data_IF_875883120636
#
_entry.id   IF_875883120636
#
_cell.length_a   1.000
_cell.length_b   1.000
_cell.length_c   1.000
_cell.angle_alpha   90.00
_cell.angle_beta   90.00
_cell.angle_gamma   90.00
#
_symmetry.space_group_name_H-M   'P 1'
#
loop_
_entity.id
_entity.type
_entity.pdbx_description
1 polymer ?
#
# COMPACT_ATOMS: atom_id res chain seq x y z
N UNK A 1 -6.49 -9.35 -11.09
CA UNK A 1 -6.58 -10.42 -9.68
C UNK A 1 -7.29 -9.64 -8.52
N UNK A 2 -7.98 -10.08 -7.73
CA UNK A 2 -9.01 -9.38 -6.88
C UNK A 2 -7.49 -9.24 -5.60
N UNK A 3 -7.62 -7.85 -5.15
CA UNK A 3 -6.97 -7.80 -4.14
C UNK A 3 -7.09 -8.47 -2.93
N UNK A 4 -6.34 -9.41 -2.03
CA UNK A 4 -6.83 -10.25 -0.92
C UNK A 4 -6.88 -9.43 0.24
N UNK A 5 -6.21 -8.48 0.16
CA UNK A 5 -6.15 -7.26 1.52
C UNK A 5 -6.98 -5.94 0.90
N UNK A 6 -7.42 -5.12 1.88
CA UNK A 6 -7.87 -3.80 1.74
C UNK A 6 -7.36 -2.78 1.09
N UNK A 7 -7.75 -2.72 0.22
CA UNK A 7 -7.66 -2.03 -1.36
C UNK A 7 -7.17 -0.14 -0.71
N UNK A 8 -6.37 0.29 -1.19
CA UNK A 8 -5.55 1.58 -0.97
C UNK A 8 -6.59 2.92 -1.57
N UNK A 9 -6.35 3.82 -1.38
CA UNK A 9 -5.24 4.61 -0.43
C UNK A 9 -5.59 4.37 0.96
N UNK A 10 -4.47 4.51 1.50
CA UNK A 10 -4.58 4.08 3.43
C UNK A 10 -4.72 5.60 3.51
N UNK A 11 -5.03 5.94 4.79
CA UNK A 11 -4.69 6.76 5.88
C UNK A 11 -4.69 6.74 7.57
N UNK A 12 -3.71 7.46 7.60
CA UNK A 12 -3.82 7.58 9.06
C UNK A 12 -5.00 8.15 9.92
N UNK A 13 -5.69 7.80 10.75
CA UNK A 13 -6.50 8.21 11.67
C UNK A 13 -6.12 8.48 13.04
N UNK A 14 -5.54 9.47 14.10
CA UNK A 14 -4.96 8.51 15.51
C UNK A 14 -4.25 7.80 14.99
N UNK A 15 -4.49 7.24 15.89
CA UNK A 15 -3.80 5.70 16.02
C UNK A 15 -4.26 4.28 14.58
N UNK A 16 -5.11 4.68 14.24
CA UNK A 16 -6.06 3.79 13.34
C UNK A 16 -5.56 3.86 11.54
N UNK A 17 -4.84 3.18 11.04
CA UNK A 17 -4.77 3.06 9.99
C UNK A 17 -5.98 2.35 8.68
N UNK A 18 -7.02 3.28 7.88
CA UNK A 18 -8.30 2.69 7.47
C UNK A 18 -8.10 2.95 6.14
N UNK A 19 -8.59 2.79 5.05
CA UNK A 19 -9.47 2.86 3.47
C UNK A 19 -9.31 4.69 3.46
N UNK A 20 -9.03 5.22 2.76
CA UNK A 20 -9.22 6.42 2.34
C UNK A 20 -10.96 6.76 1.94
N UNK A 21 -11.37 5.50 1.38
CA UNK A 21 -12.94 5.34 1.24
C UNK A 21 -13.18 4.07 1.11
N UNK A 22 -13.61 3.77 1.96
CA UNK A 22 -14.74 2.37 2.83
C UNK A 22 -15.67 2.18 1.92
N UNK A 23 -15.06 0.68 1.57
CA UNK A 23 -16.50 -0.31 0.88
C UNK A 23 -16.78 -0.86 1.32
N UNK A 24 -17.75 -1.06 2.69
CA UNK A 24 -18.42 -2.11 3.09
C UNK A 24 -18.79 -3.57 1.90
N UNK A 25 -19.27 -3.12 0.92
CA UNK A 25 -20.11 -4.22 -0.15
C UNK A 25 -19.00 -4.68 -0.69
N UNK A 26 -17.81 -4.67 -1.05
CA UNK A 26 -16.55 -5.16 -1.51
C UNK A 26 -15.60 -5.55 -0.19
N UNK A 27 -15.18 -5.17 0.84
CA UNK A 27 -14.33 -5.35 1.59
C UNK A 27 -14.88 -5.13 3.38
N UNK A 28 -14.38 -6.33 4.12
CA UNK A 28 -14.87 -6.49 5.16
C UNK A 28 -14.16 -6.11 6.48
N UNK A 29 -13.11 -5.40 5.96
CA UNK A 29 -12.06 -4.28 6.68
C UNK A 29 -12.48 -3.10 6.89
N UNK A 30 -12.75 -2.57 8.14
CA UNK A 30 -12.72 -1.06 8.33
C UNK A 30 -11.49 -0.04 8.81
N UNK A 31 -10.81 -0.78 9.55
CA UNK A 31 -9.20 -0.44 10.32
C UNK A 31 -8.62 -1.88 9.94
N UNK A 32 -7.21 -1.40 9.51
CA UNK A 32 -6.44 -2.47 9.08
C UNK A 32 -5.30 -2.45 10.40
N UNK A 33 -4.90 -1.36 11.10
CA UNK A 33 -4.42 -1.96 12.14
C UNK A 33 -5.08 -0.80 13.09
N UNK A 34 -5.25 -0.94 14.46
CA UNK A 34 -5.67 0.05 15.68
C UNK A 34 -4.33 -0.06 16.67
N UNK A 35 -3.89 0.85 16.82
CA UNK A 35 -2.94 0.61 17.64
C UNK A 35 -1.98 -0.27 17.94
N UNK A 36 -2.06 -0.68 19.08
CA UNK A 36 -1.08 -2.19 18.97
C UNK A 36 -1.99 -3.31 18.76
N UNK A 37 -3.57 -3.27 18.27
CA UNK A 37 -4.58 -4.41 17.74
C UNK A 37 -3.96 -4.02 16.21
N UNK A 38 -4.65 -5.75 15.92
CA UNK A 38 -5.63 -6.46 14.75
C UNK A 38 -6.60 -4.86 14.42
N UNK A 39 -6.57 -4.42 13.22
CA UNK A 39 -7.94 -3.64 12.62
C UNK A 39 -8.90 -4.28 12.79
N UNK A 40 -10.59 -3.83 12.63
CA UNK A 40 -11.85 -4.04 12.93
C UNK A 40 -12.23 -4.38 11.38
N UNK A 41 -13.33 -5.16 11.27
CA UNK A 41 -14.02 -5.47 10.48
C UNK A 41 -15.15 -4.09 10.27
N UNK A 42 -15.97 -4.19 9.15
CA UNK A 42 -17.10 -3.59 9.56
C UNK A 42 -18.89 -4.21 10.15
N UNK A 43 -19.08 -3.36 10.36
CA UNK A 43 -20.27 -3.41 11.58
C UNK A 43 -21.06 -4.90 10.59
N UNK A 44 -21.58 -5.83 11.27
CA UNK A 44 -22.23 -7.05 10.76
C UNK A 44 -21.33 -7.77 9.17
N UNK A 45 -20.25 -7.43 9.04
CA UNK A 45 -19.11 -7.80 8.26
C UNK A 45 -19.28 -9.87 8.87
N UNK A 46 -19.03 -10.62 7.41
CA UNK A 46 -18.59 -12.33 7.73
C UNK A 46 -17.35 -12.03 8.97
N UNK A 47 -17.09 -12.65 10.30
CA UNK A 47 -15.75 -12.69 10.60
C UNK A 47 -15.52 -13.33 9.87
N UNK A 48 -15.50 -14.64 9.05
CA UNK A 48 -14.11 -15.15 8.37
C UNK A 48 -14.20 -14.67 7.38
N UNK A 49 -14.81 -13.68 6.50
CA UNK A 49 -14.22 -12.69 5.69
C UNK A 49 -13.26 -11.80 6.32
N UNK A 50 -13.65 -11.06 7.12
CA UNK A 50 -12.80 -10.36 7.64
C UNK A 50 -11.60 -10.43 8.74
N UNK A 51 -11.81 -11.71 9.02
CA UNK A 51 -9.87 -12.31 9.57
C UNK A 51 -9.20 -12.71 8.44
N UNK A 52 -9.79 -13.16 7.12
CA UNK A 52 -9.01 -13.59 6.19
C UNK A 52 -8.56 -12.06 4.92
N UNK A 53 -9.38 -11.22 4.91
CA UNK A 53 -8.53 -9.91 4.26
C UNK A 53 -7.60 -9.04 5.81
N UNK A 54 -8.08 -9.43 6.76
CA UNK A 54 -6.93 -8.51 7.93
C UNK A 54 -6.03 -9.79 8.30
N UNK A 55 -5.80 -10.79 8.04
CA UNK A 55 -4.40 -11.75 7.73
C UNK A 55 -3.71 -11.26 6.63
N UNK A 56 -4.58 -11.04 5.63
CA UNK A 56 -3.72 -10.27 4.11
C UNK A 56 -3.39 -9.10 4.31
N UNK A 57 -3.63 -8.14 5.00
CA UNK A 57 -3.13 -6.87 5.30
C UNK A 57 -2.06 -6.88 6.48
N UNK A 58 -1.84 -8.17 7.69
CA UNK A 58 -0.70 -8.40 7.71
C UNK A 58 0.16 -8.63 7.06
N UNK A 59 0.07 -9.39 6.23
CA UNK A 59 0.98 -10.02 5.01
C UNK A 59 1.75 -9.00 4.38
N UNK A 60 1.06 -8.34 3.66
CA UNK A 60 1.32 -7.08 2.78
C UNK A 60 2.25 -5.93 4.09
N UNK A 61 1.76 -6.08 5.55
CA UNK A 61 2.90 -5.05 6.03
C UNK A 61 3.83 -5.82 6.52
N UNK A 62 4.07 -7.10 6.42
CA UNK A 62 5.69 -7.71 6.32
C UNK A 62 6.19 -8.23 5.41
N UNK A 63 5.50 -7.65 4.27
CA UNK A 63 6.37 -7.73 2.83
C UNK A 63 7.00 -6.14 2.68
N UNK A 64 6.38 -5.42 3.27
CA UNK A 64 6.50 -3.74 3.32
C UNK A 64 8.36 -4.11 2.74
N UNK A 65 8.99 -4.10 3.83
CA UNK A 65 10.43 -4.14 3.13
C UNK A 65 11.12 -4.68 2.35
N UNK A 66 10.75 -6.23 2.26
CA UNK A 66 10.76 -6.67 0.52
C UNK A 66 10.48 -5.77 0.06
N UNK A 67 9.78 -5.52 -0.32
CA UNK A 67 8.70 -4.32 -1.51
C UNK A 67 9.70 -3.22 -1.80
N UNK A 68 10.58 -2.44 -0.54
CA UNK A 68 11.22 -1.12 -0.87
C UNK A 68 12.45 -1.62 -0.86
N UNK A 69 12.97 -2.40 -1.28
CA UNK A 69 13.99 -3.23 -1.44
C UNK A 69 14.19 -4.09 -2.82
N UNK A 70 12.76 -4.51 -3.12
CA UNK A 70 12.23 -4.85 -4.88
C UNK A 70 12.66 -3.45 -5.68
N UNK A 71 11.76 -2.52 -5.13
CA UNK A 71 11.39 -1.18 -5.81
C UNK A 71 12.71 -0.42 -5.77
N UNK A 72 13.85 -0.08 -5.12
CA UNK A 72 15.06 0.17 -5.12
C UNK A 72 15.89 -0.19 -5.97
N UNK A 73 15.64 -1.74 -6.07
CA UNK A 73 16.42 -2.35 -7.53
C UNK A 73 16.06 -2.10 -8.51
N UNK A 74 14.84 -1.96 -8.70
CA UNK A 74 14.37 -1.07 -10.21
C UNK A 74 14.15 0.39 -10.11
N UNK A 75 14.52 0.36 -9.14
CA UNK A 75 14.38 2.19 -9.49
C UNK A 75 16.71 2.08 -10.16
N UNK A 76 17.41 1.62 -9.38
CA UNK A 76 18.39 1.52 -9.59
C UNK A 76 18.57 1.18 -11.47
N UNK A 77 18.04 0.46 -11.85
CA UNK A 77 17.53 -0.64 -13.36
C UNK A 77 17.39 0.95 -13.97
N UNK A 78 15.85 1.34 -13.61
CA UNK A 78 15.72 1.83 -14.86
C UNK A 78 16.49 3.23 -14.90
N UNK A 79 16.92 3.93 -13.47
CA UNK A 79 17.59 5.18 -13.40
C UNK A 79 18.83 4.96 -14.41
N UNK A 80 19.29 3.62 -14.95
CA UNK A 80 20.49 3.84 -16.09
C UNK A 80 19.88 4.79 -17.19
N UNK A 81 18.60 4.80 -17.65
CA UNK A 81 18.57 5.04 -19.00
C UNK A 81 18.14 6.60 -19.15
N UNK A 82 19.04 7.24 -18.17
CA UNK A 82 19.21 8.87 -18.72
C UNK A 82 17.98 9.83 -18.76
N UNK A 83 17.12 9.60 -18.41
CA UNK A 83 15.55 10.18 -18.71
C UNK A 83 15.51 11.55 -18.43
N UNK A 84 15.19 12.28 -19.10
CA UNK A 84 14.71 13.87 -19.28
C UNK A 84 13.45 13.54 -18.41
N UNK A 85 13.36 14.62 -16.94
CA UNK A 85 12.07 15.08 -16.39
C UNK A 85 11.15 15.17 -17.29
N UNK A 86 11.00 15.88 -18.55
CA UNK A 86 9.96 16.33 -19.67
C UNK A 86 9.75 14.79 -20.25
N UNK A 87 10.61 13.34 -19.94
CA UNK A 87 10.14 12.12 -20.89
C UNK A 87 8.88 11.55 -20.92
N UNK A 88 8.23 11.25 -22.06
CA UNK A 88 7.18 10.57 -21.84
C UNK A 88 7.18 9.03 -22.34
N UNK A 89 8.74 8.78 -22.51
CA UNK A 89 8.66 7.32 -21.87
C UNK A 89 8.19 6.32 -21.29
N UNK A 90 7.56 5.20 -21.68
CA UNK A 90 6.75 4.08 -20.15
C UNK A 90 7.79 3.96 -19.44
N UNK A 91 9.20 3.91 -19.78
CA UNK A 91 10.08 3.77 -18.34
C UNK A 91 10.66 4.96 -17.58
N UNK A 92 10.51 5.97 -17.94
CA UNK A 92 10.72 7.08 -17.17
C UNK A 92 9.56 7.43 -16.45
N UNK A 93 8.30 7.66 -17.10
CA UNK A 93 7.11 7.76 -16.13
C UNK A 93 6.90 6.06 -15.35
N UNK A 94 7.49 5.51 -15.70
CA UNK A 94 7.51 4.02 -14.26
C UNK A 94 8.65 4.53 -13.08
N UNK A 95 9.85 5.48 -13.52
CA UNK A 95 10.91 5.66 -12.59
C UNK A 95 10.39 6.92 -11.70
N UNK A 96 10.16 7.95 -12.60
CA UNK A 96 9.01 8.87 -11.56
C UNK A 96 8.60 8.25 -10.59
N UNK A 97 7.64 7.59 -10.69
CA UNK A 97 6.37 6.91 -9.50
C UNK A 97 7.13 5.89 -9.07
N UNK A 98 7.63 5.39 -9.41
CA UNK A 98 8.71 4.55 -8.44
C UNK A 98 9.39 5.73 -7.47
N UNK A 99 10.04 6.40 -7.70
CA UNK A 99 10.46 7.28 -6.83
C UNK A 99 9.82 7.81 -6.06
N UNK A 100 8.65 8.73 -6.37
CA UNK A 100 7.75 9.21 -5.78
C UNK A 100 7.30 8.49 -4.32
N UNK A 101 6.69 7.08 -4.85
CA UNK A 101 6.38 5.86 -4.25
C UNK A 101 7.74 5.54 -2.89
N UNK A 102 8.33 5.27 -2.98
CA UNK A 102 10.06 5.53 -2.46
C UNK A 102 10.53 6.56 -1.52
N UNK A 103 10.16 7.53 -1.63
CA UNK A 103 10.47 8.78 -1.15
C UNK A 103 8.99 8.60 -0.09
N UNK A 104 7.94 8.66 -0.55
CA UNK A 104 5.90 8.50 0.61
C UNK A 104 7.12 7.38 1.62
N UNK A 105 7.88 6.05 0.83
CA UNK A 105 8.09 4.90 1.90
C UNK A 105 8.81 5.03 2.99
N UNK A 106 9.46 5.74 2.38
CA UNK A 106 10.99 6.10 3.13
C UNK A 106 10.82 7.15 4.79
N UNK A 107 9.61 7.67 3.93
CA UNK A 107 9.63 9.19 5.19
C UNK A 107 9.95 10.37 4.93
N UNK A 108 10.67 10.24 3.24
CA UNK A 108 10.98 11.53 2.93
C UNK A 108 9.84 12.25 2.11
N UNK A 109 9.09 12.68 2.71
CA UNK A 109 7.77 13.54 2.65
C UNK A 109 9.05 14.69 1.72
N UNK A 110 8.30 15.15 0.29
CA UNK A 110 8.08 16.36 -0.24
C UNK A 110 6.72 17.31 0.05
#
# INVERSE_FOLDING_TARGET
MEAKFTPGPWQWDGYKLRPTDPDPNNNAVHTIVDAEYIGWGFLCSDPKKTLAESNANLLLIQAAPDLVDAATAAEAVLAKGGWLESSTDPEAIALFKLRAALAKACGDQS
#
